data_IF_192358457416
#
_entry.id   IF_192358457416
#
_cell.length_a   1.000
_cell.length_b   1.000
_cell.length_c   1.000
_cell.angle_alpha   90.00
_cell.angle_beta   90.00
_cell.angle_gamma   90.00
#
_symmetry.space_group_name_H-M   'P 1'
#
loop_
_entity.id
_entity.type
_entity.pdbx_description
1 polymer ?
#
# COMPACT_ATOMS: atom_id res chain seq x y z
N UNK A 1 -42.29 8.59 -20.60
CA UNK A 1 -40.27 8.54 -20.79
C UNK A 1 -39.96 8.18 -19.79
N UNK A 2 -38.70 6.96 -20.48
CA UNK A 2 -37.94 5.80 -19.23
C UNK A 2 -37.32 7.02 -18.31
N UNK A 3 -37.45 6.32 -17.14
CA UNK A 3 -36.89 7.40 -15.93
C UNK A 3 -35.11 6.66 -15.95
N UNK A 4 -35.18 5.58 -16.31
CA UNK A 4 -33.60 4.71 -16.44
C UNK A 4 -32.67 4.78 -17.22
N UNK A 5 -31.21 5.27 -17.67
CA UNK A 5 -30.59 5.80 -19.06
C UNK A 5 -29.24 5.42 -18.26
N UNK A 6 -28.58 4.95 -19.45
CA UNK A 6 -26.88 4.57 -19.24
C UNK A 6 -26.24 6.00 -19.15
N UNK A 7 -25.20 5.74 -18.04
CA UNK A 7 -24.40 6.93 -17.80
C UNK A 7 -23.19 6.72 -19.44
N UNK A 8 -22.88 7.96 -19.09
CA UNK A 8 -21.56 8.21 -19.64
C UNK A 8 -19.76 7.40 -19.34
N UNK A 9 -19.35 7.20 -19.94
CA UNK A 9 -18.07 6.28 -19.50
C UNK A 9 -17.50 6.75 -18.37
N UNK A 10 -17.44 8.21 -18.57
CA UNK A 10 -16.72 9.22 -17.73
C UNK A 10 -17.18 9.24 -15.67
N UNK A 11 -18.58 9.25 -15.96
CA UNK A 11 -19.14 9.16 -14.98
C UNK A 11 -19.42 7.72 -14.27
N UNK A 12 -19.23 6.82 -15.32
CA UNK A 12 -19.12 5.40 -14.53
C UNK A 12 -17.74 5.08 -13.83
N UNK A 13 -16.72 5.69 -14.70
CA UNK A 13 -15.27 5.94 -13.90
C UNK A 13 -15.02 6.52 -12.88
N UNK A 14 -15.79 7.67 -12.68
CA UNK A 14 -15.75 8.39 -11.53
C UNK A 14 -16.18 7.77 -10.42
N UNK A 15 -17.63 6.85 -10.69
CA UNK A 15 -18.54 6.03 -9.58
C UNK A 15 -17.53 5.10 -9.09
N UNK A 16 -17.09 4.19 -9.71
CA UNK A 16 -16.49 2.99 -9.58
C UNK A 16 -15.26 3.65 -9.10
N UNK A 17 -14.28 4.64 -9.55
CA UNK A 17 -12.96 5.11 -8.95
C UNK A 17 -13.71 5.21 -7.23
N UNK A 18 -14.50 5.50 -6.73
CA UNK A 18 -14.96 5.83 -5.36
C UNK A 18 -14.76 4.65 -4.26
N UNK A 19 -15.12 3.18 -4.88
CA UNK A 19 -14.75 2.09 -4.44
C UNK A 19 -13.29 1.60 -4.09
N UNK A 20 -12.66 2.36 -4.68
CA UNK A 20 -11.15 2.06 -4.68
C UNK A 20 -10.15 2.77 -4.04
N UNK A 21 -10.55 4.46 -4.57
CA UNK A 21 -9.97 5.40 -3.76
C UNK A 21 -10.91 6.06 -2.96
N UNK A 22 -10.86 5.97 -1.89
CA UNK A 22 -11.82 7.01 -0.63
C UNK A 22 -11.16 8.42 -0.54
N UNK A 23 -9.75 8.78 -0.10
CA UNK A 23 -8.64 9.24 0.38
C UNK A 23 -7.28 8.49 0.04
N UNK A 24 -6.25 9.98 -0.08
CA UNK A 24 -4.79 10.15 -0.53
C UNK A 24 -4.11 8.57 0.56
N UNK A 25 -4.43 8.18 1.27
CA UNK A 25 -3.91 6.90 1.72
C UNK A 25 -4.35 5.67 0.99
N UNK A 26 -4.98 5.66 0.37
CA UNK A 26 -5.58 4.38 -0.62
C UNK A 26 -4.79 4.63 -2.27
N UNK A 27 -4.54 5.69 -2.30
CA UNK A 27 -3.78 5.84 -3.54
C UNK A 27 -1.70 5.39 -2.96
N UNK A 28 -1.81 5.73 -2.16
CA UNK A 28 -0.50 5.32 -1.17
C UNK A 28 -0.35 3.98 -1.52
N UNK A 29 -0.88 3.32 -1.07
CA UNK A 29 -0.64 2.31 -0.70
C UNK A 29 -0.99 1.30 -1.86
N UNK A 30 -1.59 1.32 -2.68
CA UNK A 30 -2.16 0.82 -4.10
C UNK A 30 -0.99 0.69 -4.70
N UNK A 31 -0.23 1.81 -4.90
CA UNK A 31 0.94 2.57 -5.56
C UNK A 31 1.91 1.85 -5.16
N UNK A 32 2.35 1.90 -3.83
CA UNK A 32 3.36 0.71 -2.87
C UNK A 32 3.43 -0.48 -3.11
N UNK A 33 1.87 -1.32 -3.27
CA UNK A 33 1.78 -2.46 -3.79
C UNK A 33 2.28 -2.51 -4.98
N UNK A 34 2.12 -1.55 -6.13
CA UNK A 34 2.89 -2.15 -6.80
C UNK A 34 4.24 -2.36 -7.08
N UNK A 35 4.60 -1.20 -6.55
CA UNK A 35 6.48 -1.15 -6.68
C UNK A 35 6.80 -2.35 -6.53
N UNK A 36 6.40 -3.38 -5.37
CA UNK A 36 6.77 -3.97 -4.25
C UNK A 36 6.78 -5.09 -5.61
N UNK A 37 5.63 -5.45 -6.15
CA UNK A 37 4.73 -6.30 -7.18
C UNK A 37 5.85 -6.24 -8.52
N UNK A 38 6.70 -4.64 -8.72
CA UNK A 38 7.79 -5.01 -10.04
C UNK A 38 8.90 -5.63 -8.95
N UNK A 39 9.20 -5.94 -8.06
CA UNK A 39 10.21 -6.32 -7.60
C UNK A 39 11.10 -5.35 -7.15
N UNK A 40 10.67 -3.87 -6.39
CA UNK A 40 11.37 -2.70 -6.25
C UNK A 40 11.89 -2.97 -4.94
N UNK A 41 13.49 -2.67 -4.66
CA UNK A 41 13.96 -2.76 -3.53
C UNK A 41 14.15 -1.24 -3.09
N UNK A 42 13.73 -0.63 -3.21
CA UNK A 42 13.92 1.18 -2.88
C UNK A 42 12.32 1.55 -3.21
N UNK A 43 11.92 2.05 -2.24
CA UNK A 43 10.17 3.16 -2.60
C UNK A 43 10.86 4.08 -1.84
N UNK A 44 10.64 5.56 -2.83
CA UNK A 44 10.65 6.71 -2.60
C UNK A 44 8.84 7.66 -2.08
N UNK A 45 8.27 7.78 -0.89
CA UNK A 45 6.90 8.30 -0.58
C UNK A 45 7.04 9.54 -0.14
N UNK A 46 6.96 10.60 -1.37
CA UNK A 46 6.57 11.96 -1.00
C UNK A 46 5.15 12.39 -0.77
N UNK A 47 4.39 13.19 0.12
CA UNK A 47 3.76 14.25 0.09
C UNK A 47 4.10 15.75 0.32
N UNK A 48 2.74 16.09 0.26
CA UNK A 48 2.24 17.74 0.51
C UNK A 48 0.95 17.62 0.67
N UNK A 49 0.70 18.63 2.03
CA UNK A 49 -0.98 18.86 2.13
C UNK A 49 -1.64 17.59 2.53
N UNK A 50 -0.79 16.68 3.14
CA UNK A 50 -1.74 15.08 3.84
C UNK A 50 -1.81 14.64 2.02
N UNK A 51 -1.04 15.01 1.26
CA UNK A 51 -1.57 14.15 -0.37
C UNK A 51 -2.68 14.47 -0.90
N UNK A 52 -2.95 15.99 -0.74
CA UNK A 52 -4.26 16.55 -1.59
C UNK A 52 -3.29 16.86 -2.69
N UNK A 53 -2.25 18.06 -2.19
CA UNK A 53 -2.02 18.51 -3.41
C UNK A 53 -0.87 17.93 -4.09
N UNK A 54 -0.07 17.18 -3.44
CA UNK A 54 0.75 16.28 -4.30
C UNK A 54 1.30 14.81 -3.25
N UNK A 55 1.37 13.46 -4.40
CA UNK A 55 1.82 12.46 -3.74
C UNK A 55 2.79 12.09 -5.14
N UNK A 56 3.84 11.69 -4.60
CA UNK A 56 4.78 11.70 -5.53
C UNK A 56 5.69 9.72 -4.87
N UNK A 57 5.21 8.68 -5.69
CA UNK A 57 6.19 7.26 -5.47
C UNK A 57 6.91 6.80 -6.17
N UNK A 58 8.26 6.97 -5.93
CA UNK A 58 9.33 6.51 -6.93
C UNK A 58 10.02 5.38 -6.29
N UNK A 59 9.74 4.27 -7.29
CA UNK A 59 10.48 3.12 -7.05
C UNK A 59 12.12 2.15 -7.87
N UNK A 60 12.02 1.78 -7.66
CA UNK A 60 13.49 1.17 -8.62
C UNK A 60 12.79 -0.21 -9.18
N UNK A 61 11.87 -0.62 -8.94
CA UNK A 61 11.44 -1.81 -10.06
C UNK A 61 11.36 -1.74 -11.54
N UNK A 62 11.11 -2.92 -11.78
CA UNK A 62 11.18 -3.32 -13.26
C UNK A 62 11.03 -2.34 -14.69
N UNK A 63 10.28 -1.15 -13.92
CA UNK A 63 9.40 -0.46 -14.98
C UNK A 63 7.98 -0.50 -15.45
N UNK A 64 7.53 -0.10 -16.90
CA UNK A 64 6.63 -0.47 -17.72
C UNK A 64 6.97 -0.55 -18.96
N UNK A 65 6.04 -1.43 -19.66
CA UNK A 65 6.89 -1.28 -21.13
C UNK A 65 6.45 -0.44 -21.49
N UNK A 66 6.39 0.47 -23.09
CA UNK A 66 6.11 1.55 -23.25
C UNK A 66 4.95 1.28 -24.10
N UNK A 67 4.54 0.12 -24.69
CA UNK A 67 3.29 -0.48 -24.96
C UNK A 67 2.37 -0.95 -24.24
N UNK A 68 2.40 -1.46 -23.06
CA UNK A 68 1.43 -1.30 -21.63
C UNK A 68 0.95 -0.17 -21.08
N UNK A 69 2.08 1.20 -21.38
CA UNK A 69 1.73 2.32 -20.55
C UNK A 69 0.22 2.32 -20.47
N UNK A 70 -0.44 2.65 -21.85
CA UNK A 70 -1.76 2.70 -22.23
C UNK A 70 -2.96 2.44 -21.52
N UNK A 71 -2.21 0.97 -21.74
CA UNK A 71 -3.03 -0.33 -21.22
C UNK A 71 -3.36 -0.38 -20.23
N UNK A 72 -2.29 0.07 -19.20
CA UNK A 72 -1.91 -0.27 -17.81
C UNK A 72 -3.02 1.11 -16.87
N UNK A 73 -3.48 1.94 -17.81
CA UNK A 73 -4.92 3.19 -16.88
C UNK A 73 -6.25 2.42 -17.36
N UNK A 74 -6.35 1.31 -18.44
CA UNK A 74 -7.61 1.04 -18.51
C UNK A 74 -7.83 0.19 -17.36
N UNK A 75 -9.44 0.33 -17.50
CA UNK A 75 -9.80 -0.28 -16.41
C UNK A 75 -10.10 -2.42 -16.98
N UNK A 76 -9.71 -3.28 -15.44
CA UNK A 76 -9.82 -4.41 -15.93
C UNK A 76 -8.21 -4.82 -16.45
N UNK A 77 -7.39 -3.79 -16.59
CA UNK A 77 -6.09 -3.97 -17.34
C UNK A 77 -5.38 -4.86 -16.11
N UNK A 78 -4.46 -5.85 -16.25
CA UNK A 78 -3.57 -6.34 -15.43
C UNK A 78 -2.31 -7.24 -16.03
N UNK A 79 -1.32 -7.48 -15.27
CA UNK A 79 -0.16 -8.03 -15.90
C UNK A 79 -0.26 -9.40 -15.19
N UNK A 80 -0.68 -9.12 -13.36
CA UNK A 80 -0.82 -10.09 -12.95
C UNK A 80 -1.91 -11.56 -12.33
N UNK A 81 -2.98 -11.61 -13.55
CA UNK A 81 -3.94 -12.73 -13.64
C UNK A 81 -4.40 -13.01 -15.17
N UNK A 82 -4.39 -13.93 -15.97
CA UNK A 82 -5.10 -14.39 -16.94
C UNK A 82 -6.42 -15.24 -17.06
N UNK A 83 -6.69 -15.66 -15.95
CA UNK A 83 -7.91 -16.54 -15.73
C UNK A 83 -8.86 -16.27 -14.11
N UNK A 84 -9.73 -16.59 -14.14
CA UNK A 84 -10.75 -16.79 -12.54
C UNK A 84 -9.64 -17.77 -11.76
N UNK A 85 -9.44 -18.85 -12.25
CA UNK A 85 -8.22 -19.32 -11.17
C UNK A 85 -7.49 -18.83 -10.83
N UNK A 86 -6.46 -17.81 -11.57
CA UNK A 86 -5.53 -17.30 -11.13
C UNK A 86 -5.50 -16.97 -9.45
N UNK A 87 -6.99 -16.55 -9.64
CA UNK A 87 -7.86 -15.64 -8.26
C UNK A 87 -7.70 -16.51 -7.01
N UNK A 88 -7.38 -17.82 -7.44
CA UNK A 88 -7.39 -19.13 -5.88
C UNK A 88 -5.66 -19.18 -5.61
N UNK A 89 -5.25 -18.65 -6.71
CA UNK A 89 -3.35 -18.36 -5.93
C UNK A 89 -2.47 -17.02 -6.13
N UNK A 90 -2.90 -16.01 -6.18
CA UNK A 90 -2.72 -14.49 -6.13
C UNK A 90 -1.39 -14.87 -5.25
N UNK A 91 -0.26 -14.31 -5.53
CA UNK A 91 0.67 -14.11 -4.84
C UNK A 91 0.95 -12.74 -4.65
N UNK A 92 0.83 -11.71 -5.96
CA UNK A 92 0.84 -10.81 -6.02
C UNK A 92 0.30 -10.06 -5.28
N UNK A 93 0.77 -8.76 -4.21
CA UNK A 93 -0.44 -7.52 -3.20
C UNK A 93 -1.56 -7.02 -3.97
N UNK A 94 -1.37 -6.35 -5.35
CA UNK A 94 -2.15 -6.14 -6.11
C UNK A 94 -2.77 -7.06 -7.60
N UNK A 95 -4.25 -7.50 -8.07
CA UNK A 95 -5.01 -8.14 -9.15
C UNK A 95 -5.58 -7.75 -9.95
N UNK A 96 -6.49 -6.53 -9.09
CA UNK A 96 -7.94 -6.33 -9.72
C UNK A 96 -7.48 -5.38 -10.99
N UNK A 97 -6.72 -4.67 -11.20
CA UNK A 97 -6.32 -4.42 -12.56
C UNK A 97 -7.34 -2.48 -12.59
N UNK A 98 -7.75 -2.06 -11.48
CA UNK A 98 -8.51 -1.14 -11.42
C UNK A 98 -7.75 0.15 -10.56
N UNK A 99 -6.36 0.08 -10.08
CA UNK A 99 -5.64 1.05 -9.18
C UNK A 99 -5.57 2.16 -10.08
N UNK A 100 -5.13 1.86 -11.44
CA UNK A 100 -4.58 3.46 -11.77
C UNK A 100 -5.47 3.67 -12.83
N UNK A 101 -6.71 2.96 -12.98
CA UNK A 101 -7.63 3.60 -13.95
C UNK A 101 -8.73 4.54 -13.03
N UNK A 102 -8.67 4.09 -11.39
CA UNK A 102 -9.81 4.71 -10.56
C UNK A 102 -8.59 6.15 -9.93
N UNK A 103 -7.36 5.99 -9.55
CA UNK A 103 -6.14 7.22 -9.45
C UNK A 103 -6.77 7.99 -10.79
N UNK A 104 -6.46 7.50 -11.95
CA UNK A 104 -6.14 8.79 -13.21
C UNK A 104 -7.61 9.45 -13.52
N UNK A 105 -8.67 8.75 -13.27
CA UNK A 105 -10.58 9.98 -13.45
C UNK A 105 -10.48 10.28 -12.34
N UNK A 106 -9.88 10.46 -11.22
CA UNK A 106 -9.64 11.79 -10.31
C UNK A 106 -8.69 12.54 -9.45
N UNK A 107 -7.28 12.22 -10.23
CA UNK A 107 -6.40 13.05 -10.18
C UNK A 107 -5.76 13.24 -11.09
N UNK A 108 -4.86 14.30 -11.68
CA UNK A 108 -3.91 14.48 -12.13
C UNK A 108 -2.56 13.65 -12.02
N UNK A 109 -1.78 12.71 -13.15
CA UNK A 109 -1.27 11.77 -12.84
C UNK A 109 -0.22 11.84 -14.37
N UNK A 110 0.79 11.91 -13.58
CA UNK A 110 2.40 12.09 -14.31
C UNK A 110 2.93 11.07 -14.13
N UNK A 111 2.84 9.85 -14.97
CA UNK A 111 4.26 8.31 -14.80
C UNK A 111 5.11 9.04 -15.50
N UNK A 112 6.61 8.39 -14.67
CA UNK A 112 7.64 8.34 -15.61
C UNK A 112 7.85 7.01 -15.34
N UNK A 113 8.61 6.16 -16.26
CA UNK A 113 8.97 5.08 -16.34
C UNK A 113 10.01 4.79 -17.46
N UNK A 114 10.95 3.38 -16.47
CA UNK A 114 11.84 3.13 -17.76
C UNK A 114 12.29 1.70 -17.82
N UNK A 115 12.01 0.67 -18.40
CA UNK A 115 12.80 -0.58 -18.29
C UNK A 115 14.04 -0.76 -18.46
N UNK A 116 15.11 -1.69 -18.11
CA UNK A 116 16.43 -2.39 -18.06
C UNK A 116 16.90 -2.11 -19.80
N UNK A 117 15.92 -2.65 -20.44
CA UNK A 117 16.75 -2.86 -21.70
C UNK A 117 16.22 -1.36 -22.50
N UNK A 118 15.47 -0.51 -22.10
CA UNK A 118 15.01 0.39 -22.75
C UNK A 118 15.95 1.72 -22.80
N UNK A 119 16.23 1.95 -24.02
CA UNK A 119 17.14 3.22 -24.11
C UNK A 119 16.82 4.46 -23.52
N UNK A 120 15.52 4.49 -23.93
CA UNK A 120 14.46 6.08 -23.56
C UNK A 120 13.49 5.31 -22.14
N UNK A 121 12.88 6.73 -21.21
CA UNK A 121 12.04 6.43 -20.40
C UNK A 121 10.96 7.25 -21.33
N UNK A 122 9.83 6.58 -20.94
CA UNK A 122 8.48 7.93 -20.98
C UNK A 122 7.75 8.42 -19.89
N UNK A 123 7.39 9.98 -20.04
CA UNK A 123 6.55 10.46 -19.54
C UNK A 123 5.35 10.34 -20.15
N UNK A 124 4.13 10.03 -19.62
CA UNK A 124 3.08 10.02 -19.69
C UNK A 124 2.19 10.80 -18.48
N UNK A 125 1.23 11.63 -19.45
CA UNK A 125 0.37 12.55 -18.53
C UNK A 125 -1.06 12.04 -18.93
N UNK A 126 -1.94 11.78 -17.88
CA UNK A 126 -3.40 11.70 -17.87
C UNK A 126 -4.32 12.59 -16.50
N UNK A 127 -5.09 13.11 -17.12
CA UNK A 127 -5.84 14.18 -16.21
C UNK A 127 -7.33 14.19 -16.35
N UNK A 128 -7.99 13.21 -15.30
CA UNK A 128 -9.22 12.73 -15.00
C UNK A 128 -9.88 12.11 -16.39
N UNK A 129 -8.66 10.91 -16.33
CA UNK A 129 -9.04 9.71 -17.29
C UNK A 129 -8.73 10.53 -18.89
N UNK A 130 -7.94 11.32 -19.43
CA UNK A 130 -7.61 11.80 -20.89
C UNK A 130 -6.42 12.17 -20.81
N UNK A 131 -5.50 11.24 -21.85
CA UNK A 131 -4.29 11.42 -22.04
C UNK A 131 -3.67 13.05 -22.52
N UNK A 132 -2.90 13.43 -21.86
CA UNK A 132 -2.72 14.74 -22.78
C UNK A 132 -1.13 14.84 -22.99
N UNK A 133 -0.07 13.79 -22.41
CA UNK A 133 0.60 13.96 -23.12
C UNK A 133 1.63 12.04 -22.98
N UNK A 134 2.20 11.81 -23.89
CA UNK A 134 3.40 10.90 -23.95
C UNK A 134 4.29 11.06 -25.21
N UNK A 135 5.55 11.17 -24.12
CA UNK A 135 6.33 11.33 -25.22
C UNK A 135 8.00 10.64 -24.06
N UNK A 136 9.12 10.97 -25.06
CA UNK A 136 10.32 9.87 -24.86
C UNK A 136 10.99 10.72 -23.78
N UNK A 137 11.63 10.65 -22.88
CA UNK A 137 12.32 11.08 -21.81
C UNK A 137 13.61 10.82 -21.57
N UNK A 138 14.55 11.40 -21.28
CA UNK A 138 16.18 10.35 -20.47
C UNK A 138 15.15 10.56 -19.14
N UNK A 139 15.10 9.14 -17.88
CA UNK A 139 14.60 8.84 -17.05
C UNK A 139 15.71 7.80 -16.83
N UNK A 140 15.77 7.27 -15.18
CA UNK A 140 16.43 5.89 -14.47
C UNK A 140 15.46 5.09 -15.04
N UNK A 141 16.19 4.09 -14.11
CA UNK A 141 15.00 2.37 -14.59
C UNK A 141 14.52 2.25 -13.08
N UNK A 142 13.02 1.84 -13.18
CA UNK A 142 12.21 1.96 -12.11
C UNK A 142 10.80 2.80 -12.62
N UNK A 143 10.23 3.29 -11.62
CA UNK A 143 9.06 4.15 -12.07
C UNK A 143 8.69 4.93 -11.38
N UNK A 144 8.27 6.19 -11.81
CA UNK A 144 7.73 7.18 -10.54
C UNK A 144 6.05 7.76 -10.93
N UNK A 145 6.00 7.82 -10.11
CA UNK A 145 4.15 8.12 -10.16
C UNK A 145 4.27 9.65 -9.66
N UNK A 146 3.38 10.43 -9.86
CA UNK A 146 3.34 12.08 -9.43
C UNK A 146 1.90 12.39 -9.51
N UNK A 147 0.81 12.52 -8.58
CA UNK A 147 -0.13 12.22 -8.22
C UNK A 147 -0.46 14.28 -7.69
N UNK A 148 -1.57 14.54 -8.36
CA UNK A 148 -1.64 15.91 -8.39
C UNK A 148 -2.87 16.44 -8.20
N UNK A 149 -3.73 17.22 -6.94
CA UNK A 149 -5.23 17.20 -7.17
C UNK A 149 -6.11 17.00 -7.02
N UNK A 150 -6.07 15.51 -6.00
CA UNK A 150 -6.99 14.35 -5.69
C UNK A 150 -8.54 15.33 -5.42
N UNK A 151 -9.95 14.52 -6.08
CA UNK A 151 -10.67 14.86 -6.26
C UNK A 151 -10.72 16.23 -7.30
N UNK A 152 -10.02 16.52 -7.93
CA UNK A 152 -10.16 18.18 -8.81
C UNK A 152 -12.01 17.59 -9.51
N UNK A 153 -12.18 16.79 -9.95
CA UNK A 153 -13.08 16.66 -10.86
C UNK A 153 -14.45 16.39 -10.05
N UNK A 154 -14.42 15.55 -9.04
CA UNK A 154 -15.01 15.18 -7.83
C UNK A 154 -15.58 16.15 -6.44
N UNK A 155 -15.93 17.41 -6.40
CA UNK A 155 -15.70 18.39 -5.58
C UNK A 155 -16.39 18.03 -4.18
N UNK A 156 -17.53 16.61 -4.37
CA UNK A 156 -18.32 16.04 -2.94
C UNK A 156 -17.28 15.28 -2.27
N UNK A 157 -16.85 14.67 -3.03
CA UNK A 157 -16.06 13.83 -2.63
C UNK A 157 -14.57 14.63 -1.73
N UNK A 158 -13.90 15.67 -2.40
CA UNK A 158 -13.08 16.33 -1.85
C UNK A 158 -13.30 17.49 -0.35
N UNK A 159 -14.59 17.13 -0.41
CA UNK A 159 -15.10 18.00 1.05
C UNK A 159 -15.27 16.81 2.15
N UNK A 160 -15.01 15.45 1.94
CA UNK A 160 -15.11 14.41 3.25
C UNK A 160 -13.63 14.66 3.24
N UNK A 161 -12.92 14.97 2.92
CA UNK A 161 -11.46 14.67 3.24
C UNK A 161 -10.91 15.17 4.33
N UNK A 162 -10.43 15.10 5.14
CA UNK A 162 -10.25 15.58 6.96
C UNK A 162 -8.83 16.33 6.59
N UNK A 163 -8.43 17.18 7.53
CA UNK A 163 -7.46 17.69 7.54
C UNK A 163 -6.03 17.11 7.04
N UNK A 164 -4.90 18.13 6.66
CA UNK A 164 -4.16 17.84 5.73
C UNK A 164 -3.46 16.75 6.97
N UNK A 165 -3.25 17.46 8.46
CA UNK A 165 -2.57 16.65 9.08
C UNK A 165 -3.02 15.34 9.43
N UNK A 166 -4.49 14.90 9.57
CA UNK A 166 -5.60 13.28 9.64
C UNK A 166 -4.86 12.95 8.48
N UNK A 167 -4.95 13.22 7.36
CA UNK A 167 -4.59 12.39 6.01
C UNK A 167 -2.87 12.03 5.57
N UNK A 168 -2.25 13.11 6.03
CA UNK A 168 -0.92 12.50 6.25
C UNK A 168 -0.76 11.34 7.33
N UNK A 169 -1.26 11.42 8.68
CA UNK A 169 -1.33 10.40 9.19
C UNK A 169 -1.97 9.07 9.00
N UNK A 170 -2.69 9.39 7.93
CA UNK A 170 -3.31 7.53 7.74
C UNK A 170 -2.04 7.63 6.53
N UNK A 171 -2.01 8.45 5.51
CA UNK A 171 -0.11 7.92 4.87
C UNK A 171 0.57 7.29 5.45
N UNK A 172 1.24 7.67 6.66
CA UNK A 172 2.19 7.60 7.72
C UNK A 172 1.51 6.20 8.31
N UNK A 173 0.84 5.76 8.71
CA UNK A 173 0.54 4.26 8.91
C UNK A 173 0.28 3.07 7.48
N UNK A 174 -0.17 3.32 6.78
CA UNK A 174 0.37 2.59 5.83
C UNK A 174 1.66 2.07 4.67
N UNK A 175 2.54 3.55 5.18
CA UNK A 175 3.81 3.78 5.00
C UNK A 175 4.72 2.71 6.04
N UNK A 176 4.25 2.81 7.45
CA UNK A 176 4.70 1.93 8.68
C UNK A 176 3.80 0.57 8.47
N UNK A 177 2.81 0.17 7.77
CA UNK A 177 2.62 -1.42 7.81
C UNK A 177 3.23 -1.87 6.91
N UNK A 178 3.68 -0.81 5.47
CA UNK A 178 4.22 -1.73 4.54
C UNK A 178 5.59 -1.90 4.89
N UNK A 179 6.34 -0.94 5.53
CA UNK A 179 8.22 -1.11 5.95
C UNK A 179 7.99 -2.23 6.76
N UNK A 180 6.58 -2.29 7.84
CA UNK A 180 6.99 -3.99 9.02
C UNK A 180 6.91 -4.87 8.05
N UNK A 181 6.26 -5.10 7.30
CA UNK A 181 5.73 -6.52 6.12
C UNK A 181 6.83 -6.82 5.13
N UNK A 182 7.75 -5.54 5.02
CA UNK A 182 8.72 -5.92 3.90
C UNK A 182 9.98 -5.29 4.63
N UNK A 183 10.87 -5.80 5.58
CA UNK A 183 11.97 -5.32 5.99
C UNK A 183 13.57 -5.28 4.59
N UNK A 184 12.65 -5.69 3.40
CA UNK A 184 14.12 -6.28 2.78
C UNK A 184 14.22 -4.79 1.72
N UNK A 185 13.11 -4.20 1.57
CA UNK A 185 12.66 -2.82 0.83
C UNK A 185 12.97 -1.59 1.71
N UNK A 186 13.94 -1.29 1.29
CA UNK A 186 14.56 0.85 1.69
C UNK A 186 13.10 1.53 1.34
N UNK A 187 12.67 1.90 2.47
CA UNK A 187 11.05 2.59 2.65
C UNK A 187 12.10 3.87 3.05
N UNK A 188 11.36 5.40 2.34
CA UNK A 188 11.43 6.55 2.46
C UNK A 188 10.18 7.59 2.86
N UNK A 189 10.20 8.01 3.42
CA UNK A 189 8.74 8.51 3.51
C UNK A 189 8.87 9.89 3.83
N UNK A 190 8.24 11.05 3.05
CA UNK A 190 8.71 12.45 3.49
C UNK A 190 7.17 13.15 3.37
N UNK A 191 7.03 13.88 4.14
CA UNK A 191 5.99 14.67 4.29
C UNK A 191 7.06 16.17 4.66
N UNK A 192 6.03 17.45 3.34
CA UNK A 192 6.44 18.20 3.53
C UNK A 192 7.50 18.77 3.41
N UNK A 193 8.58 18.12 2.69
CA UNK A 193 10.08 17.87 2.61
C UNK A 193 10.90 17.95 3.91
N UNK A 194 10.06 17.15 5.06
CA UNK A 194 10.77 16.61 6.18
C UNK A 194 10.28 14.86 6.20
N UNK A 195 11.71 14.10 6.25
CA UNK A 195 11.92 12.45 5.84
C UNK A 195 11.26 12.64 7.70
N UNK A 196 10.05 11.73 7.86
CA UNK A 196 9.96 11.41 9.00
C UNK A 196 9.86 9.50 9.28
N UNK A 197 10.16 8.62 8.22
CA UNK A 197 10.56 7.46 7.86
C UNK A 197 11.68 7.33 6.95
N UNK A 198 12.37 6.35 7.09
CA UNK A 198 13.59 5.78 6.48
C UNK A 198 13.87 4.46 6.68
N UNK A 199 13.44 3.51 6.29
CA UNK A 199 14.25 1.97 6.37
C UNK A 199 15.87 1.62 5.71
N UNK A 200 16.19 0.81 6.17
CA UNK A 200 17.53 0.57 5.52
C UNK A 200 17.36 -0.89 3.80
N UNK A 201 16.46 -1.30 4.41
CA UNK A 201 16.03 -2.66 3.29
C UNK A 201 17.24 -3.77 3.49
N UNK A 202 17.51 -3.69 4.92
CA UNK A 202 18.54 -4.76 5.27
C UNK A 202 18.12 -6.25 5.68
N UNK A 203 16.51 -6.78 5.28
CA UNK A 203 15.70 -7.66 5.37
C UNK A 203 15.78 -7.43 7.07
N UNK A 204 15.96 -6.57 8.56
CA UNK A 204 16.42 -6.68 9.61
C UNK A 204 14.80 -6.26 10.00
N UNK A 205 13.73 -6.91 10.75
CA UNK A 205 12.58 -6.43 11.49
C UNK A 205 13.17 -5.12 12.24
N UNK A 206 14.19 -6.16 13.13
CA UNK A 206 13.90 -5.30 14.03
C UNK A 206 14.96 -3.94 14.12
N UNK A 207 15.52 -3.63 13.26
CA UNK A 207 16.17 -2.22 12.47
C UNK A 207 14.84 -1.35 11.69
N UNK A 208 13.72 -2.38 11.10
CA UNK A 208 12.68 -1.17 10.89
C UNK A 208 12.16 -0.85 11.83
N UNK A 209 11.67 -1.76 13.02
CA UNK A 209 10.98 -1.38 14.50
C UNK A 209 11.74 -0.68 15.10
N UNK A 210 12.70 -0.17 14.99
CA UNK A 210 13.74 0.83 16.08
C UNK A 210 13.71 2.14 14.93
N UNK A 211 13.21 2.22 13.63
CA UNK A 211 13.61 3.04 12.85
C UNK A 211 12.05 3.95 12.97
N UNK A 212 11.03 3.13 13.06
CA UNK A 212 9.12 3.43 13.13
C UNK A 212 8.79 4.16 14.90
N UNK A 213 9.21 3.13 15.64
CA UNK A 213 9.03 3.04 16.95
C UNK A 213 9.84 3.57 18.06
N UNK A 214 11.06 4.17 17.93
CA UNK A 214 11.87 3.90 18.74
C UNK A 214 12.81 3.27 19.19
N UNK A 215 13.48 3.19 20.15
CA UNK A 215 15.13 2.51 21.16
C UNK A 215 14.05 1.95 22.12
N UNK A 216 12.91 2.75 23.15
CA UNK A 216 12.42 1.90 23.97
C UNK A 216 11.61 1.11 23.59
N UNK A 217 10.93 0.89 22.45
CA UNK A 217 10.02 -0.46 21.76
C UNK A 217 11.15 -1.81 21.27
N UNK A 218 12.40 -1.31 20.27
CA UNK A 218 12.91 -2.05 19.85
C UNK A 218 13.63 -2.78 21.25
N UNK A 219 14.53 -2.05 21.84
CA UNK A 219 14.70 -2.56 23.15
C UNK A 219 13.84 -3.65 24.17
N UNK A 220 12.62 -3.50 24.15
CA UNK A 220 11.62 -4.59 24.72
C UNK A 220 11.07 -5.73 24.34
N UNK A 221 11.80 -6.37 23.04
CA UNK A 221 10.87 -7.19 22.11
C UNK A 221 11.25 -8.42 22.87
N UNK A 222 10.86 -9.67 22.26
CA UNK A 222 11.01 -11.07 22.22
C UNK A 222 10.70 -11.69 20.88
N UNK A 223 11.78 -12.15 20.00
CA UNK A 223 11.78 -12.70 18.74
C UNK A 223 10.83 -14.07 18.75
N UNK A 224 10.16 -14.21 17.77
CA UNK A 224 9.30 -15.31 17.88
C UNK A 224 9.55 -15.98 16.39
N UNK A 225 9.85 -17.41 15.86
CA UNK A 225 10.45 -18.17 15.32
C UNK A 225 9.21 -19.31 15.82
N UNK A 226 8.41 -19.63 15.21
CA UNK A 226 7.69 -21.03 15.53
C UNK A 226 7.12 -21.49 13.94
N UNK A 227 7.04 -23.03 13.80
CA UNK A 227 6.28 -23.36 13.06
C UNK A 227 5.41 -24.32 13.15
N UNK A 228 4.25 -24.78 12.66
CA UNK A 228 3.54 -26.58 12.11
C UNK A 228 3.53 -26.75 11.03
N UNK A 229 2.48 -27.47 10.53
CA UNK A 229 2.22 -28.26 10.04
C UNK A 229 1.82 -27.20 8.56
N UNK A 230 1.19 -26.41 8.86
CA UNK A 230 0.10 -25.12 7.94
C UNK A 230 0.60 -23.83 7.82
N UNK A 231 1.24 -23.25 9.40
CA UNK A 231 1.66 -21.95 9.67
C UNK A 231 3.06 -21.74 9.95
N UNK A 232 3.96 -21.04 9.28
CA UNK A 232 5.24 -20.46 10.02
C UNK A 232 5.20 -19.10 10.82
N UNK A 233 4.85 -18.85 12.19
CA UNK A 233 5.39 -17.65 12.52
C UNK A 233 6.59 -16.79 12.80
N UNK A 234 6.40 -16.43 12.14
CA UNK A 234 7.85 -14.84 12.36
C UNK A 234 7.64 -13.46 13.30
N UNK A 235 8.39 -13.35 13.78
CA UNK A 235 8.37 -11.48 14.14
C UNK A 235 9.07 -11.16 15.63
N UNK A 236 8.45 -10.37 16.20
CA UNK A 236 8.73 -9.74 16.94
C UNK A 236 7.38 -9.89 18.14
N UNK A 237 7.43 -9.38 19.26
CA UNK A 237 5.68 -9.62 20.31
C UNK A 237 6.94 -8.58 21.82
N UNK A 238 6.17 -7.62 22.29
CA UNK A 238 6.91 -6.41 23.33
C UNK A 238 6.86 -7.05 24.23
N UNK A 239 7.27 -7.16 25.34
CA UNK A 239 7.43 -7.01 26.82
C UNK A 239 6.36 -6.03 27.18
N UNK A 240 5.90 -6.45 28.55
CA UNK A 240 4.81 -5.77 28.82
C UNK A 240 4.65 -4.38 29.78
N UNK A 241 6.13 -3.88 29.61
CA UNK A 241 6.46 -2.11 30.04
C UNK A 241 5.78 -1.75 28.29
N UNK A 242 6.09 -2.11 27.52
CA UNK A 242 6.08 -1.63 26.11
C UNK A 242 4.09 -1.60 26.35
N UNK A 243 3.46 -2.20 26.46
CA UNK A 243 2.31 -2.37 26.11
C UNK A 243 1.56 -1.06 26.49
N UNK A 244 0.51 -0.89 25.37
CA UNK A 244 -0.53 0.72 24.81
C UNK A 244 -1.92 0.39 25.60
N UNK A 245 -2.70 1.59 25.34
CA UNK A 245 -3.86 1.92 25.56
C UNK A 245 -4.85 1.00 24.64
N UNK A 246 -4.75 1.01 23.43
CA UNK A 246 -5.30 0.57 22.32
C UNK A 246 -4.52 -0.24 21.88
N UNK A 247 -5.32 -0.93 20.69
CA UNK A 247 -4.46 -1.76 19.65
C UNK A 247 -3.54 -1.07 18.13
N UNK A 248 -3.51 -0.39 18.27
CA UNK A 248 -2.24 0.55 17.01
C UNK A 248 -1.40 -0.10 17.36
N UNK A 249 -0.57 -0.49 17.64
CA UNK A 249 1.02 -1.54 18.02
C UNK A 249 0.91 -3.00 17.45
N UNK A 250 -0.82 -3.80 17.59
CA UNK A 250 -0.73 -4.73 16.92
C UNK A 250 -0.48 -5.03 15.51
N UNK A 251 0.65 -5.07 15.33
CA UNK A 251 0.81 -5.76 13.68
C UNK A 251 0.99 -6.98 13.36
N UNK A 252 0.24 -7.16 12.81
CA UNK A 252 0.22 -8.75 12.14
C UNK A 252 -0.19 -8.82 10.65
N UNK A 253 0.59 -9.91 10.12
CA UNK A 253 0.57 -10.17 8.06
C UNK A 253 0.49 -11.58 8.13
N UNK A 254 0.06 -11.54 7.08
CA UNK A 254 -0.51 -12.61 6.09
C UNK A 254 0.29 -12.59 5.16
N UNK A 255 1.53 -13.55 4.55
CA UNK A 255 2.35 -13.87 3.52
C UNK A 255 2.37 -12.33 3.03
N UNK A 256 2.83 -11.15 4.22
CA UNK A 256 3.49 -9.95 3.61
C UNK A 256 2.11 -9.39 3.83
N UNK A 257 0.98 -9.53 3.66
CA UNK A 257 -0.71 -8.66 3.34
C UNK A 257 -0.27 -8.12 5.23
N UNK A 258 -0.76 -6.79 5.27
CA UNK A 258 -1.57 -6.35 6.52
C UNK A 258 -3.28 -6.91 6.62
N UNK A 259 -3.03 -7.07 7.74
CA UNK A 259 -4.59 -7.49 7.96
C UNK A 259 -5.12 -7.23 9.06
N UNK A 260 -6.85 -7.42 9.34
CA UNK A 260 -7.42 -7.15 10.37
C UNK A 260 -8.00 -8.12 10.93
N UNK A 261 -7.69 -8.62 12.29
CA UNK A 261 -8.58 -10.17 12.20
C UNK A 261 -8.73 -10.44 13.89
N UNK A 262 -10.24 -10.16 14.39
CA UNK A 262 -10.69 -10.28 15.81
C UNK A 262 -10.20 -11.79 16.36
N UNK A 263 -9.92 -13.00 15.76
CA UNK A 263 -9.71 -14.22 16.13
C UNK A 263 -7.87 -14.03 15.72
N UNK A 264 -7.16 -13.39 15.73
CA UNK A 264 -5.34 -13.24 15.68
C UNK A 264 -5.69 -12.12 17.14
N UNK A 265 -6.13 -11.38 16.67
CA UNK A 265 -6.32 -10.47 17.94
C UNK A 265 -6.63 -10.84 19.43
N UNK A 266 -7.45 -11.42 19.42
CA UNK A 266 -7.76 -12.13 20.53
C UNK A 266 -6.83 -13.36 20.90
N UNK A 267 -6.31 -14.09 20.05
CA UNK A 267 -5.17 -15.40 20.05
C UNK A 267 -4.05 -14.55 21.29
N UNK A 268 -3.61 -13.28 20.38
CA UNK A 268 -2.96 -12.75 21.05
C UNK A 268 -2.66 -12.20 22.29
N UNK A 269 -3.95 -11.26 22.38
CA UNK A 269 -4.66 -11.14 23.84
C UNK A 269 -4.27 -11.64 25.11
N UNK A 270 -5.02 -13.23 24.61
CA UNK A 270 -5.32 -14.90 25.51
C UNK A 270 -3.94 -14.82 25.84
N UNK A 271 -2.74 -15.05 25.16
CA UNK A 271 -1.41 -15.02 25.35
C UNK A 271 -0.90 -14.26 26.13
N UNK A 272 -1.20 -12.54 26.58
CA UNK A 272 -1.03 -12.17 27.51
C UNK A 272 -1.82 -12.07 28.34
N UNK A 273 -2.73 -12.67 28.73
CA UNK A 273 -3.68 -12.22 29.49
C UNK A 273 -3.55 -12.55 31.02
N UNK A 274 -2.33 -13.38 31.75
CA UNK A 274 -1.64 -12.78 33.00
C UNK A 274 -0.56 -11.99 33.07
N UNK A 275 -0.11 -11.43 32.20
CA UNK A 275 0.89 -10.89 31.73
C UNK A 275 0.76 -9.13 32.06
N UNK A 276 -0.51 -8.79 30.85
CA UNK A 276 -0.88 -7.20 31.18
C UNK A 276 -1.95 -7.14 32.10
N UNK A 277 -2.07 -5.73 32.31
CA UNK A 277 -3.12 -5.06 32.99
C UNK A 277 -4.16 -5.31 32.53
N UNK A 278 -5.11 -5.12 32.72
CA UNK A 278 -6.57 -4.47 32.00
C UNK A 278 -6.74 -3.33 31.41
N UNK A 279 -7.16 -4.02 29.88
CA UNK A 279 -7.07 -2.54 29.38
C UNK A 279 -5.85 -2.10 28.57
N UNK A 280 -4.82 -3.13 28.59
CA UNK A 280 -3.03 -3.04 27.78
C UNK A 280 -3.27 -3.71 26.56
N UNK A 281 -2.88 -3.81 25.52
CA UNK A 281 -2.30 -4.55 24.51
C UNK A 281 -0.89 -4.34 24.14
N UNK A 282 -0.16 -5.62 24.01
CA UNK A 282 0.54 -5.51 23.42
C UNK A 282 1.24 -5.01 21.98
N UNK A 283 2.61 -4.71 22.14
CA UNK A 283 3.36 -4.43 20.77
C UNK A 283 3.32 -5.72 20.04
N UNK A 284 2.98 -6.11 18.59
CA UNK A 284 3.17 -6.91 18.11
C UNK A 284 3.91 -6.74 16.10
N UNK A 285 4.56 -7.02 15.97
CA UNK A 285 4.64 -7.74 14.38
C UNK A 285 5.32 -8.97 13.94
N UNK A 286 3.82 -9.63 13.47
CA UNK A 286 4.10 -10.88 13.29
C UNK A 286 3.77 -11.10 12.31
N UNK A 287 4.74 -11.89 11.23
CA UNK A 287 4.03 -12.51 9.84
C UNK A 287 3.66 -14.17 9.73
N UNK A 288 2.38 -14.81 9.44
CA UNK A 288 1.87 -15.73 8.95
C UNK A 288 2.58 -15.98 7.67
N UNK A 289 3.75 -17.13 7.95
CA UNK A 289 3.48 -18.00 6.19
C UNK A 289 2.54 -18.70 6.20
N UNK A 290 1.70 -18.83 5.72
CA UNK A 290 0.45 -19.65 5.17
C UNK A 290 0.38 -20.11 3.30
N UNK A 291 0.20 -21.33 3.87
CA UNK A 291 -0.06 -21.86 2.23
C UNK A 291 -1.33 -21.01 1.50
N UNK A 292 -0.87 -20.69 -0.30
CA UNK A 292 -2.12 -20.05 -0.52
C UNK A 292 -3.42 -20.85 -0.97
N UNK A 293 -3.10 -22.11 -1.15
CA UNK A 293 -4.72 -22.91 -1.30
C UNK A 293 -5.28 -22.77 -0.17
N UNK A 294 -4.84 -22.58 1.01
CA UNK A 294 -5.61 -22.42 2.03
C UNK A 294 -6.07 -21.31 3.02
N UNK A 295 -5.94 -20.12 1.44
CA UNK A 295 -6.34 -18.71 1.76
C UNK A 295 -7.37 -18.35 0.88
N UNK A 296 -8.54 -17.48 1.39
CA UNK A 296 -9.30 -16.75 0.82
C UNK A 296 -9.17 -15.19 0.32
N UNK A 297 -8.16 -14.78 -0.35
CA UNK A 297 -7.74 -13.39 -0.86
C UNK A 297 -8.85 -12.38 -1.15
N UNK A 298 -9.51 -13.11 -1.66
CA UNK A 298 -11.43 -12.25 -2.00
C UNK A 298 -12.20 -11.80 -1.01
N UNK A 299 -11.94 -11.89 0.31
CA UNK A 299 -13.00 -11.25 0.72
C UNK A 299 -13.55 -10.09 1.17
N UNK A 300 -12.68 -9.13 1.20
CA UNK A 300 -13.14 -7.63 1.32
C UNK A 300 -12.38 -6.71 0.15
N UNK A 301 -12.99 -5.78 -0.11
CA UNK A 301 -12.56 -4.42 -1.36
C UNK A 301 -10.92 -3.97 -0.64
N UNK A 302 -11.07 -3.86 0.95
CA UNK A 302 -9.33 -3.07 1.13
C UNK A 302 -8.86 -4.21 1.80
N UNK A 303 -8.85 -5.49 1.21
CA UNK A 303 -7.93 -6.77 0.87
C UNK A 303 -7.62 -6.52 3.16
N UNK A 304 -7.81 -6.33 4.05
CA UNK A 304 -7.42 -6.15 5.11
C UNK A 304 -8.30 -7.93 5.71
N UNK A 305 -9.57 -8.47 5.18
CA UNK A 305 -9.63 -9.39 6.13
C UNK A 305 -9.33 -10.23 5.07
N UNK A 306 -8.93 -12.09 5.30
CA UNK A 306 -8.99 -13.10 4.56
C UNK A 306 -9.27 -14.25 5.21
#
# INVERSE_FOLDING_TARGET
MSKIHVLDQNTINQIAAGEVIDRPASIVKELMENAIDAGATMISVEIKDGGTSLIRITDNGSGIEKDDIKVAFLRHATSKIKTALDLISVSSLGFRGEALSSIASVCQVELITKTEDAITGIRYKIEGGKEVTFEEIGAPEGTTFIVKNIFFNTPARRKFLKTAQTEAGYISEIVEKIALSHPEISISFINNNQTKIHTSGNGNLKDVIYNIYGRDIANNLLEINCSNEFIKTTGYIGKAIISKGNRSFENYFINGRYIKSNIISKAIEDGYKFILMQHKYPFTAINFEIDQDLLDVNVHPAKMEL
#
